data_IF_850550093891
#
_entry.id   IF_850550093891
#
_cell.length_a   1.000
_cell.length_b   1.000
_cell.length_c   1.000
_cell.angle_alpha   90.00
_cell.angle_beta   90.00
_cell.angle_gamma   90.00
#
_symmetry.space_group_name_H-M   'P 1'
#
loop_
_entity.id
_entity.type
_entity.pdbx_description
1 polymer ?
#
# COMPACT_ATOMS: atom_id res chain seq x y z
N UNK A 1 -19.40 -4.79 -11.96
CA UNK A 1 -18.43 -4.45 -11.65
C UNK A 1 -17.97 -3.02 -11.34
N UNK A 2 -18.48 -2.28 -12.16
CA UNK A 2 -18.69 -0.55 -11.81
C UNK A 2 -19.20 -0.22 -10.52
N UNK A 3 -21.04 -0.97 -10.52
CA UNK A 3 -21.74 -1.21 -9.02
C UNK A 3 -20.62 -0.95 -7.86
N UNK A 4 -19.96 -2.37 -7.75
CA UNK A 4 -18.56 -2.87 -6.75
C UNK A 4 -17.50 -1.79 -6.63
N UNK A 5 -16.88 -1.61 -7.81
CA UNK A 5 -16.00 -0.66 -8.03
C UNK A 5 -16.41 1.21 -7.30
N UNK A 6 -17.85 1.22 -7.49
CA UNK A 6 -18.11 2.90 -6.99
C UNK A 6 -18.27 2.26 -5.43
N UNK A 7 -18.83 1.14 -4.62
CA UNK A 7 -19.11 1.02 -3.49
C UNK A 7 -18.13 0.63 -2.76
N UNK A 8 -16.92 -0.06 -3.09
CA UNK A 8 -15.27 -0.49 -2.59
C UNK A 8 -14.56 1.22 -2.51
N UNK A 9 -14.69 1.83 -3.54
CA UNK A 9 -14.35 3.50 -3.62
C UNK A 9 -14.81 4.04 -2.17
N UNK A 10 -16.28 3.79 -2.48
CA UNK A 10 -16.91 4.64 -0.94
C UNK A 10 -16.65 4.15 0.31
N UNK A 11 -16.28 2.57 0.09
CA UNK A 11 -15.51 1.91 1.28
C UNK A 11 -14.57 2.62 1.56
N UNK A 12 -13.69 2.73 1.04
CA UNK A 12 -12.35 3.38 1.21
C UNK A 12 -12.40 4.60 1.35
N UNK A 13 -12.88 5.60 0.74
CA UNK A 13 -13.12 7.45 1.60
C UNK A 13 -13.84 7.29 3.07
N UNK A 14 -14.59 6.35 3.30
CA UNK A 14 -15.04 5.87 4.63
C UNK A 14 -13.57 5.30 5.59
N UNK A 15 -13.25 4.69 5.27
CA UNK A 15 -12.14 4.45 6.31
C UNK A 15 -10.93 5.81 5.79
N UNK A 16 -10.97 6.45 5.40
CA UNK A 16 -10.39 7.60 5.51
C UNK A 16 -10.69 8.84 6.49
N UNK A 17 -12.19 9.17 6.48
CA UNK A 17 -12.78 9.99 7.16
C UNK A 17 -12.72 8.97 8.63
N UNK A 18 -12.51 7.96 8.62
CA UNK A 18 -12.61 7.29 10.47
C UNK A 18 -11.25 7.53 10.37
N UNK A 19 -10.06 7.47 9.88
CA UNK A 19 -8.76 7.67 10.05
C UNK A 19 -8.40 9.23 10.60
N UNK A 20 -9.33 10.07 9.99
CA UNK A 20 -9.01 11.42 10.57
C UNK A 20 -9.88 11.76 11.50
N UNK A 21 -10.90 10.97 12.19
CA UNK A 21 -11.42 11.17 13.46
C UNK A 21 -10.77 10.12 13.96
N UNK A 22 -10.07 9.53 14.10
CA UNK A 22 -8.96 8.92 14.97
C UNK A 22 -8.14 9.97 15.87
N UNK A 23 -7.94 10.72 15.14
CA UNK A 23 -7.01 11.93 15.94
C UNK A 23 -7.81 12.69 16.37
N UNK A 24 -9.22 12.70 17.08
CA UNK A 24 -9.64 13.47 17.22
C UNK A 24 -10.61 12.76 18.56
N UNK A 25 -10.85 11.96 18.77
CA UNK A 25 -11.55 10.56 19.35
C UNK A 25 -11.31 10.49 21.10
N UNK A 26 -11.90 10.48 21.45
CA UNK A 26 -11.91 9.64 23.53
C UNK A 26 -11.57 8.67 23.55
N UNK A 27 -10.32 8.60 24.18
CA UNK A 27 -9.59 7.17 24.47
C UNK A 27 -10.04 6.02 24.52
N UNK A 28 -11.58 5.69 25.05
CA UNK A 28 -12.39 4.35 25.06
C UNK A 28 -12.88 4.13 23.27
N UNK A 29 -13.40 5.40 22.78
CA UNK A 29 -14.35 5.30 21.55
C UNK A 29 -13.19 5.06 20.57
N UNK A 30 -11.65 5.03 20.54
CA UNK A 30 -10.78 4.95 20.16
C UNK A 30 -10.50 3.11 19.32
N UNK A 31 -10.72 2.60 20.55
CA UNK A 31 -10.71 0.94 20.23
C UNK A 31 -11.72 0.46 19.51
N UNK A 32 -13.13 1.05 19.31
CA UNK A 32 -14.27 0.68 18.41
C UNK A 32 -13.80 1.12 17.17
N UNK A 33 -13.81 2.45 16.79
CA UNK A 33 -13.40 2.97 15.66
C UNK A 33 -12.04 2.46 15.23
N UNK A 34 -10.84 1.69 16.07
CA UNK A 34 -10.29 1.18 15.48
C UNK A 34 -10.47 -0.71 14.57
N UNK A 35 -11.47 -1.36 15.24
CA UNK A 35 -11.96 -2.20 15.44
C UNK A 35 -13.11 -2.22 13.99
N UNK A 36 -13.65 -0.90 13.35
CA UNK A 36 -14.19 -0.74 12.56
C UNK A 36 -13.74 -0.06 11.42
N UNK A 37 -12.45 0.19 11.55
CA UNK A 37 -11.73 0.42 10.33
C UNK A 37 -11.23 -0.73 9.78
N UNK A 38 -10.73 -1.89 10.54
CA UNK A 38 -10.51 -3.11 10.64
C UNK A 38 -11.19 -3.81 9.95
N UNK A 39 -12.46 -3.74 10.04
CA UNK A 39 -14.05 -4.94 9.36
C UNK A 39 -13.92 -4.04 7.88
N UNK A 40 -14.10 -3.18 8.12
CA UNK A 40 -14.29 -1.97 6.67
C UNK A 40 -12.56 -2.36 5.51
N UNK A 41 -11.65 -2.40 6.15
CA UNK A 41 -10.49 -2.81 5.44
C UNK A 41 -10.59 -4.25 4.61
N UNK A 42 -10.96 -4.84 5.54
CA UNK A 42 -11.27 -6.96 5.32
C UNK A 42 -12.12 -6.85 4.59
N UNK A 43 -13.71 -5.86 4.46
CA UNK A 43 -14.69 -5.68 3.44
C UNK A 43 -14.34 -5.40 2.07
N UNK A 44 -13.47 -4.40 2.32
CA UNK A 44 -12.92 -3.72 0.98
C UNK A 44 -12.19 -4.55 0.13
N UNK A 45 -10.85 -4.95 1.28
CA UNK A 45 -10.44 -6.39 0.49
C UNK A 45 -10.89 -7.62 -0.15
N UNK A 46 -12.19 -8.27 0.77
CA UNK A 46 -13.31 -8.59 -0.12
C UNK A 46 -13.57 -8.17 -1.65
N UNK A 47 -14.29 -7.34 -1.43
CA UNK A 47 -14.84 -6.66 -2.83
C UNK A 47 -13.63 -6.44 -3.88
N UNK A 48 -12.25 -6.61 -3.12
CA UNK A 48 -11.56 -6.52 -4.50
C UNK A 48 -10.60 -7.65 -5.14
N UNK A 49 -11.52 -8.49 -4.75
CA UNK A 49 -10.60 -10.02 -4.80
C UNK A 49 -12.38 -10.39 -5.64
N UNK A 50 -13.36 -9.97 -5.21
CA UNK A 50 -14.40 -9.83 -6.13
C UNK A 50 -13.98 -9.60 -7.41
N UNK A 51 -13.59 -8.11 -7.40
CA UNK A 51 -13.41 -7.75 -8.89
C UNK A 51 -12.51 -7.81 -9.41
N UNK A 52 -11.59 -8.76 -8.90
CA UNK A 52 -10.77 -9.03 -9.79
C UNK A 52 -11.25 -10.31 -10.57
N UNK A 53 -12.06 -11.30 -9.89
CA UNK A 53 -12.89 -12.27 -10.96
C UNK A 53 -13.83 -11.83 -11.36
N UNK A 54 -14.43 -10.74 -11.37
CA UNK A 54 -15.18 -10.04 -12.47
C UNK A 54 -14.09 -9.36 -13.21
N UNK A 55 -13.02 -9.31 -13.36
CA UNK A 55 -11.90 -8.55 -14.31
C UNK A 55 -11.94 -9.74 -15.32
N UNK A 56 -11.81 -11.18 -15.22
CA UNK A 56 -11.56 -12.06 -16.27
C UNK A 56 -13.11 -12.35 -16.80
N UNK A 57 -14.26 -11.83 -16.54
CA UNK A 57 -15.70 -11.77 -17.43
C UNK A 57 -15.53 -10.56 -18.39
N UNK A 58 -14.76 -9.41 -18.33
CA UNK A 58 -14.90 -8.17 -19.01
C UNK A 58 -14.03 -8.27 -20.20
N UNK A 59 -14.51 -7.73 -21.43
CA UNK A 59 -13.92 -7.96 -22.90
C UNK A 59 -12.35 -6.97 -22.65
N UNK A 60 -11.05 -8.14 -23.65
CA UNK A 60 -10.09 -7.44 -23.56
C UNK A 60 -9.70 -6.00 -23.42
N UNK A 61 -10.41 -5.37 -24.28
CA UNK A 61 -10.09 -3.58 -24.78
C UNK A 61 -10.36 -3.28 -23.50
N UNK A 62 -10.93 -3.15 -22.30
CA UNK A 62 -11.24 -2.74 -21.26
C UNK A 62 -10.34 -3.13 -19.90
N UNK A 63 -9.84 -4.71 -20.10
CA UNK A 63 -9.55 -5.59 -19.29
C UNK A 63 -8.76 -4.62 -18.74
N UNK A 64 -7.92 -4.26 -19.47
CA UNK A 64 -6.46 -3.34 -19.10
C UNK A 64 -6.70 -2.13 -17.72
N UNK A 65 -7.71 -1.53 -18.49
CA UNK A 65 -7.85 -0.40 -17.37
C UNK A 65 -8.47 -0.11 -16.30
N UNK A 66 -9.68 -1.51 -16.52
CA UNK A 66 -10.08 -1.86 -14.90
C UNK A 66 -9.15 -2.94 -13.80
N UNK A 67 -8.30 -3.27 -14.81
CA UNK A 67 -7.40 -4.05 -13.88
C UNK A 67 -6.21 -2.69 -13.22
N UNK A 68 -6.08 -1.89 -13.78
CA UNK A 68 -5.12 -0.75 -13.11
C UNK A 68 -5.50 -0.01 -12.08
N UNK A 69 -7.29 0.47 -12.05
CA UNK A 69 -8.04 0.89 -11.04
C UNK A 69 -8.31 -0.34 -10.06
N UNK A 70 -7.96 -1.97 -9.64
CA UNK A 70 -8.28 -2.74 -8.59
C UNK A 70 -6.46 -2.40 -8.39
N UNK A 71 -5.86 -2.54 -9.14
CA UNK A 71 -4.22 -2.79 -8.36
C UNK A 71 -4.05 -1.09 -7.86
N UNK A 72 -4.74 -0.36 -8.18
CA UNK A 72 -4.60 1.04 -7.11
C UNK A 72 -5.39 0.97 -6.23
N UNK A 73 -6.90 0.58 -6.14
CA UNK A 73 -7.25 0.29 -5.10
C UNK A 73 -6.75 -0.64 -4.13
N UNK A 74 -6.08 -2.24 -4.54
CA UNK A 74 -5.34 -2.76 -3.68
C UNK A 74 -3.92 -1.61 -2.61
N UNK A 75 -3.63 -1.41 -3.71
CA UNK A 75 -2.27 -0.37 -2.97
C UNK A 75 -2.37 0.65 -2.14
N UNK A 76 -3.57 1.37 -2.26
CA UNK A 76 -4.59 2.17 -1.24
C UNK A 76 -4.59 1.18 0.09
N UNK A 77 -5.51 0.47 0.18
CA UNK A 77 -6.09 -0.76 1.21
C UNK A 77 -5.00 -1.01 1.97
N UNK A 78 -3.86 -1.92 1.00
CA UNK A 78 -2.39 -1.75 1.85
C UNK A 78 -1.86 -0.61 2.95
N UNK A 79 -1.69 0.34 2.01
CA UNK A 79 -1.43 1.41 2.66
C UNK A 79 -2.05 2.12 4.00
N UNK A 80 -3.30 2.03 3.89
CA UNK A 80 -4.42 2.20 5.13
C UNK A 80 -4.33 1.01 5.98
N UNK A 81 -3.30 -0.23 5.65
CA UNK A 81 -4.01 -1.29 6.85
C UNK A 81 -2.29 -0.98 7.57
N UNK A 82 -1.26 -0.54 6.86
CA UNK A 82 -0.15 -0.42 7.34
C UNK A 82 -0.35 1.21 8.08
N UNK A 83 -0.93 1.81 8.24
CA UNK A 83 -1.29 3.11 8.44
C UNK A 83 -2.10 2.79 10.09
N UNK A 84 -3.51 1.57 10.32
CA UNK A 84 -3.71 1.25 11.17
C UNK A 84 -2.61 0.71 11.90
N UNK A 85 -1.97 -0.03 11.98
CA UNK A 85 -0.96 -0.83 12.48
C UNK A 85 -0.01 0.14 13.35
N UNK A 86 0.24 1.30 12.57
CA UNK A 86 1.40 2.03 13.32
C UNK A 86 0.55 2.70 14.24
N UNK A 87 -1.03 3.25 14.04
CA UNK A 87 -1.06 4.05 14.90
C UNK A 87 -1.56 2.80 16.07
N UNK A 88 -2.31 1.83 16.39
CA UNK A 88 -2.21 0.81 17.37
C UNK A 88 -0.73 0.71 17.88
N UNK A 89 0.15 0.48 17.43
CA UNK A 89 1.72 0.84 17.94
C UNK A 89 1.67 1.42 18.81
N UNK A 90 1.56 2.76 17.86
CA UNK A 90 1.54 4.56 18.62
C UNK A 90 0.97 4.00 19.97
N UNK A 91 -0.48 3.51 20.19
CA UNK A 91 -1.15 3.26 21.24
C UNK A 91 -1.14 2.45 22.61
N UNK A 92 -0.38 1.35 21.77
CA UNK A 92 0.05 0.33 22.95
C UNK A 92 1.33 0.34 23.53
N UNK A 93 2.33 1.02 22.57
CA UNK A 93 3.51 2.43 23.53
C UNK A 93 3.13 3.13 24.08
N UNK A 94 2.27 4.00 24.05
CA UNK A 94 1.71 4.89 25.24
C UNK A 94 1.10 4.32 26.53
N UNK A 95 0.40 3.00 26.29
CA UNK A 95 -0.35 1.84 27.15
C UNK A 95 0.66 1.67 28.28
N UNK A 96 1.67 1.41 27.54
CA UNK A 96 2.76 0.80 28.21
C UNK A 96 3.83 1.65 28.62
N UNK A 97 4.14 2.93 28.30
CA UNK A 97 4.82 3.63 29.40
C UNK A 97 3.97 3.95 30.39
N UNK A 98 2.50 4.35 30.25
CA UNK A 98 1.70 4.19 31.41
C UNK A 98 2.07 3.99 32.70
N UNK A 99 1.71 1.98 32.18
CA UNK A 99 2.08 1.34 32.61
C UNK A 99 2.97 0.92 33.41
N UNK A 100 4.30 1.06 32.83
CA UNK A 100 4.91 1.46 33.64
C UNK A 100 5.60 2.28 34.54
N UNK A 101 5.04 3.76 33.96
CA UNK A 101 5.14 4.83 34.75
C UNK A 101 4.44 4.58 36.36
N UNK A 102 3.51 4.10 36.26
CA UNK A 102 2.44 3.28 37.14
C UNK A 102 3.24 2.72 38.42
N UNK A 103 3.79 1.70 37.59
CA UNK A 103 4.94 0.60 38.43
C UNK A 103 6.05 1.10 39.06
N UNK A 104 6.56 2.65 38.70
CA UNK A 104 7.58 3.43 39.06
C UNK A 104 7.17 3.96 40.18
N UNK A 105 5.76 4.52 40.00
CA UNK A 105 5.15 5.57 41.06
C UNK A 105 4.77 4.56 42.16
N UNK A 106 4.42 2.63 42.32
CA UNK A 106 4.08 2.77 42.91
C UNK A 106 5.47 1.96 44.04
N UNK A 107 6.30 2.16 42.97
CA UNK A 107 7.66 1.82 43.82
C UNK A 107 8.10 3.12 44.72
N UNK A 108 7.80 4.42 44.69
CA UNK A 108 8.13 5.55 45.46
C UNK A 108 8.23 5.85 47.13
N UNK A 109 9.26 5.18 47.91
CA UNK A 109 9.79 5.15 49.24
C UNK A 109 8.60 5.20 50.41
N UNK A 110 7.82 3.65 50.59
CA UNK A 110 7.49 4.04 52.17
C UNK A 110 8.88 3.82 53.01
N UNK A 111 8.82 5.32 52.98
CA UNK A 111 10.72 6.06 54.08
C UNK A 111 9.26 5.80 55.35
N UNK A 112 8.70 5.03 56.00
CA UNK A 112 8.50 5.32 57.99
C UNK A 112 7.88 3.53 58.43
N UNK A 113 8.41 2.47 57.81
CA UNK A 113 8.02 1.57 59.28
C UNK A 113 9.23 0.80 60.01
N UNK A 114 9.44 1.12 60.81
CA UNK A 114 10.45 0.65 61.99
C UNK A 114 10.81 -0.55 62.35
N UNK A 115 11.82 -1.18 61.42
CA UNK A 115 12.55 -2.39 62.07
C UNK A 115 12.17 -3.89 61.17
N UNK A 116 13.08 -4.50 60.93
CA UNK A 116 14.40 -4.81 60.83
C UNK A 116 14.84 -5.25 59.35
N UNK A 117 15.50 -3.58 58.42
CA UNK A 117 15.30 -3.93 57.37
C UNK A 117 17.21 -4.81 57.03
N UNK A 118 17.76 -5.24 57.40
CA UNK A 118 19.06 -6.10 56.32
C UNK A 118 18.74 -7.04 55.63
N UNK A 119 17.60 -7.98 55.84
CA UNK A 119 17.35 -9.43 55.69
C UNK A 119 16.25 -8.99 54.62
N UNK A 120 15.96 -8.13 54.46
CA UNK A 120 14.47 -8.12 53.61
C UNK A 120 15.00 -7.20 52.00
N UNK A 121 15.91 -6.05 52.42
CA UNK A 121 16.57 -5.06 51.46
C UNK A 121 17.50 -6.41 50.40
N UNK A 122 18.29 -7.47 50.86
CA UNK A 122 18.93 -8.18 50.04
C UNK A 122 18.32 -9.42 49.47
N UNK A 123 17.06 -10.10 49.99
CA UNK A 123 15.88 -10.85 49.55
C UNK A 123 15.16 -10.03 48.53
N UNK A 124 14.56 -8.73 48.30
CA UNK A 124 14.00 -7.93 47.61
C UNK A 124 14.89 -7.51 46.49
N UNK A 125 16.14 -7.09 46.69
CA UNK A 125 17.22 -7.34 45.55
C UNK A 125 17.44 -8.16 44.27
N UNK A 126 17.71 -9.45 44.98
CA UNK A 126 17.54 -10.81 44.81
C UNK A 126 16.53 -11.19 43.76
N UNK A 127 15.22 -11.33 44.39
CA UNK A 127 14.28 -11.13 43.77
C UNK A 127 13.80 -10.34 42.41
N UNK A 128 13.81 -9.28 43.02
CA UNK A 128 14.35 -8.21 41.75
C UNK A 128 15.06 -7.91 40.54
N UNK A 129 16.41 -8.47 40.68
CA UNK A 129 17.11 -8.95 39.91
C UNK A 129 16.87 -10.12 38.93
N UNK A 130 15.74 -11.31 39.79
CA UNK A 130 15.62 -12.20 39.27
C UNK A 130 14.24 -12.00 38.17
N UNK A 131 13.22 -10.79 38.77
CA UNK A 131 12.32 -10.50 37.67
C UNK A 131 12.74 -9.49 36.69
N UNK A 132 13.85 -8.78 37.14
CA UNK A 132 14.49 -7.98 36.09
C UNK A 132 15.47 -8.90 34.97
N UNK A 133 15.20 -10.35 35.21
CA UNK A 133 16.19 -11.30 34.22
C UNK A 133 14.92 -11.49 33.26
N UNK A 134 13.47 -11.80 34.04
CA UNK A 134 12.31 -12.48 33.56
C UNK A 134 12.12 -11.46 32.79
N UNK A 135 12.07 -10.28 32.79
CA UNK A 135 11.64 -9.50 32.47
C UNK A 135 12.76 -8.67 30.96
N UNK A 136 14.15 -8.51 31.37
CA UNK A 136 14.91 -8.50 29.84
C UNK A 136 14.77 -9.82 29.17
N UNK A 137 15.09 -11.03 29.64
CA UNK A 137 14.70 -11.99 29.27
C UNK A 137 13.29 -11.78 28.58
N UNK A 138 12.24 -11.55 28.72
CA UNK A 138 10.58 -11.54 27.77
C UNK A 138 10.90 -10.31 26.53
N UNK A 139 11.57 -9.10 26.89
CA UNK A 139 11.94 -8.34 26.37
C UNK A 139 13.21 -8.82 25.02
N UNK A 140 13.59 -9.47 25.41
CA UNK A 140 14.95 -9.93 24.58
C UNK A 140 14.05 -10.83 23.24
N UNK A 141 13.18 -11.60 24.07
CA UNK A 141 12.23 -12.42 23.40
C UNK A 141 11.32 -11.69 22.44
N UNK A 142 10.87 -10.62 23.06
CA UNK A 142 10.39 -9.30 22.23
C UNK A 142 10.81 -8.69 21.04
N UNK A 143 11.96 -8.30 21.25
CA UNK A 143 12.79 -8.13 20.03
C UNK A 143 13.31 -9.50 19.37
N UNK A 144 13.37 -10.35 19.40
CA UNK A 144 13.51 -11.61 18.86
C UNK A 144 12.58 -11.47 17.79
N UNK A 145 11.56 -12.07 18.69
CA UNK A 145 10.02 -12.37 17.75
C UNK A 145 10.14 -10.86 16.66
N UNK A 146 10.28 -9.33 16.56
CA UNK A 146 10.28 -8.62 16.35
C UNK A 146 11.21 -8.60 15.24
N UNK A 147 12.17 -9.01 15.49
CA UNK A 147 13.23 -9.13 14.42
C UNK A 147 13.40 -10.38 13.50
N UNK A 148 12.69 -11.08 14.02
CA UNK A 148 12.20 -12.13 13.07
C UNK A 148 10.99 -11.92 12.73
N UNK A 149 10.20 -11.01 12.68
CA UNK A 149 9.14 -10.10 11.73
C UNK A 149 9.60 -9.69 10.59
N UNK A 150 10.66 -8.63 11.11
CA UNK A 150 11.63 -7.85 10.17
C UNK A 150 11.84 -8.97 9.10
N UNK A 151 12.75 -9.42 9.23
CA UNK A 151 13.47 -10.81 8.82
C UNK A 151 12.39 -11.32 7.52
N UNK A 152 11.33 -11.92 8.06
CA UNK A 152 9.86 -12.19 7.31
C UNK A 152 9.10 -11.28 6.14
N UNK A 153 9.47 -9.62 7.01
CA UNK A 153 9.24 -8.80 6.30
C UNK A 153 9.83 -8.51 4.90
N UNK A 154 10.97 -8.32 5.16
CA UNK A 154 11.80 -8.63 3.99
C UNK A 154 12.34 -10.10 3.25
N UNK A 155 11.88 -10.63 3.67
CA UNK A 155 11.99 -12.02 2.79
C UNK A 155 10.72 -11.82 1.77
N UNK A 156 9.19 -11.64 2.22
CA UNK A 156 8.48 -11.52 1.93
C UNK A 156 8.22 -10.13 0.73
N UNK A 157 9.30 -8.96 1.19
CA UNK A 157 9.46 -8.26 0.57
C UNK A 157 10.44 -8.75 -0.93
N UNK A 158 11.61 -9.69 -0.50
CA UNK A 158 12.81 -9.88 -1.42
C UNK A 158 11.47 -11.16 -2.41
N UNK A 159 10.54 -11.88 -2.32
CA UNK A 159 9.68 -12.72 -2.72
C UNK A 159 8.67 -11.92 -3.68
N UNK A 160 8.08 -10.54 -3.00
CA UNK A 160 7.41 -9.51 -3.93
C UNK A 160 8.27 -8.82 -4.88
N UNK A 161 9.43 -8.69 -4.83
CA UNK A 161 10.28 -7.75 -5.26
C UNK A 161 11.02 -8.62 -6.81
N UNK A 162 10.89 -10.05 -6.28
CA UNK A 162 11.79 -11.25 -7.85
C UNK A 162 10.24 -11.59 -8.50
N UNK A 163 9.20 -11.38 -7.82
CA UNK A 163 7.96 -11.50 -8.11
C UNK A 163 7.53 -10.29 -9.43
N UNK A 164 7.97 -9.30 -8.63
CA UNK A 164 8.03 -7.88 -9.60
C UNK A 164 9.00 -7.95 -10.81
N UNK A 165 10.18 -8.07 -10.53
CA UNK A 165 11.48 -8.33 -11.73
C UNK A 165 10.93 -8.87 -12.63
N UNK A 166 10.09 -10.56 -12.07
CA UNK A 166 9.87 -11.42 -13.22
C UNK A 166 8.44 -10.75 -14.03
N UNK A 167 7.92 -9.97 -13.17
CA UNK A 167 6.66 -9.52 -14.27
C UNK A 167 7.02 -7.82 -14.82
N UNK A 168 8.07 -7.48 -14.33
CA UNK A 168 8.96 -6.71 -15.35
C UNK A 168 9.34 -6.76 -16.46
N UNK A 169 10.21 -8.27 -16.39
CA UNK A 169 10.69 -8.59 -17.20
C UNK A 169 9.42 -9.19 -18.69
N UNK A 170 8.83 -9.82 -17.90
CA UNK A 170 6.99 -9.96 -18.79
C UNK A 170 6.64 -8.88 -19.56
N UNK A 171 6.99 -7.99 -18.83
CA UNK A 171 6.81 -6.44 -18.85
C UNK A 171 7.43 -6.21 -20.62
N UNK A 172 8.72 -6.38 -19.89
CA UNK A 172 9.81 -5.85 -21.00
C UNK A 172 9.65 -6.89 -22.27
N UNK A 173 9.05 -8.27 -22.19
CA UNK A 173 8.79 -9.47 -23.11
C UNK A 173 7.32 -8.90 -23.58
N UNK A 174 6.72 -8.58 -23.32
CA UNK A 174 5.11 -8.19 -23.69
C UNK A 174 5.36 -6.51 -24.56
N UNK A 175 5.79 -5.41 -23.68
CA UNK A 175 6.10 -4.30 -24.44
C UNK A 175 7.09 -4.69 -25.36
N UNK A 176 8.20 -5.82 -25.82
CA UNK A 176 8.46 -5.97 -27.00
C UNK A 176 7.66 -6.41 -28.05
N UNK A 177 6.10 -6.03 -27.68
CA UNK A 177 5.15 -6.04 -28.96
C UNK A 177 4.49 -4.84 -29.17
N UNK A 178 5.47 -3.85 -28.94
CA UNK A 178 5.39 -2.77 -29.78
C UNK A 178 5.43 -2.98 -31.08
N UNK A 179 4.59 -3.25 -31.91
CA UNK A 179 4.52 -3.59 -33.27
C UNK A 179 3.31 -2.96 -33.07
N UNK A 180 2.03 -2.64 -32.85
CA UNK A 180 0.81 -2.39 -33.05
C UNK A 180 1.20 -0.50 -32.82
N UNK A 181 1.91 -0.28 -31.14
CA UNK A 181 1.73 1.46 -31.09
C UNK A 181 2.81 1.76 -31.88
N UNK A 182 3.93 1.49 -32.07
CA UNK A 182 4.73 1.57 -33.05
C UNK A 182 4.63 1.82 -34.93
N UNK A 183 3.38 0.54 -35.15
CA UNK A 183 3.26 0.89 -36.02
C UNK A 183 2.04 2.24 -36.38
N UNK A 184 1.46 2.34 -35.59
CA UNK A 184 0.35 3.40 -35.66
C UNK A 184 0.96 4.68 -35.27
N UNK A 185 2.00 4.68 -35.03
CA UNK A 185 3.12 6.05 -34.84
C UNK A 185 3.74 6.25 -36.68
N UNK A 186 4.34 5.33 -37.25
CA UNK A 186 4.88 5.10 -38.30
C UNK A 186 3.82 5.04 -38.97
N UNK A 187 2.63 5.05 -39.31
CA UNK A 187 1.42 5.37 -40.31
C UNK A 187 1.12 6.96 -40.10
N UNK A 188 1.23 7.40 -39.13
CA UNK A 188 1.04 9.02 -39.40
C UNK A 188 2.16 9.87 -40.52
N UNK A 189 3.34 8.96 -40.00
CA UNK A 189 4.51 9.95 -40.61
C UNK A 189 4.79 9.54 -42.11
N UNK A 190 3.80 8.17 -42.44
CA UNK A 190 3.83 7.60 -43.83
C UNK A 190 2.76 7.98 -44.89
N UNK A 191 1.42 8.33 -43.92
CA UNK A 191 0.18 8.86 -44.61
C UNK A 191 0.44 10.22 -45.21
N UNK A 192 0.91 11.06 -44.37
CA UNK A 192 1.36 12.37 -44.72
C UNK A 192 1.97 12.70 -46.00
N UNK A 193 3.36 11.63 -46.30
CA UNK A 193 4.05 11.52 -46.84
C UNK A 193 3.50 11.41 -47.85
N UNK A 194 2.67 10.39 -48.12
CA UNK A 194 1.55 9.94 -49.72
C UNK A 194 0.99 10.83 -49.77
N UNK A 195 0.11 11.83 -48.95
CA UNK A 195 -0.73 13.09 -49.27
C UNK A 195 0.12 14.21 -50.18
N UNK A 196 1.18 14.39 -49.11
CA UNK A 196 2.51 15.65 -49.92
C UNK A 196 2.22 15.45 -51.24
N UNK A 197 3.10 13.81 -51.42
CA UNK A 197 3.77 13.29 -53.41
C UNK A 197 2.26 13.21 -53.65
N UNK A 198 0.97 13.56 -53.73
CA UNK A 198 -0.04 13.09 -54.20
C UNK A 198 -0.16 14.64 -54.77
N UNK A 199 -0.45 15.63 -53.95
CA UNK A 199 -0.53 17.18 -53.96
C UNK A 199 0.89 17.65 -54.90
N UNK A 200 1.75 17.62 -54.69
CA UNK A 200 2.94 17.72 -55.47
C UNK A 200 2.55 16.99 -57.38
N UNK A 201 2.26 16.15 -57.84
CA UNK A 201 1.70 15.45 -58.77
C UNK A 201 0.47 15.85 -59.76
N UNK A 202 -0.11 16.20 -58.68
CA UNK A 202 -1.46 17.04 -59.34
C UNK A 202 -1.30 18.15 -59.71
N UNK A 203 -0.94 19.11 -59.03
CA UNK A 203 -0.17 20.54 -59.09
C UNK A 203 0.91 20.60 -60.77
N UNK A 204 1.78 19.56 -60.62
CA UNK A 204 2.35 19.37 -61.92
C UNK A 204 1.70 19.04 -63.09
N UNK A 205 0.79 18.17 -62.95
CA UNK A 205 -0.48 18.01 -64.11
C UNK A 205 -1.69 19.04 -64.39
N UNK A 206 -1.85 19.53 -63.77
CA UNK A 206 -2.37 20.76 -63.82
C UNK A 206 -1.82 22.01 -64.97
N UNK A 207 -0.61 22.20 -64.19
CA UNK A 207 0.56 22.93 -64.92
C UNK A 207 0.79 22.65 -66.47
N UNK A 208 0.98 21.72 -66.37
CA UNK A 208 1.29 20.49 -67.62
C UNK A 208 0.34 20.70 -69.12
N UNK A 209 -1.12 20.39 -68.46
CA UNK A 209 -2.08 20.66 -69.39
C UNK A 209 -2.28 22.11 -69.55
N UNK A 210 -2.18 22.69 -68.74
CA UNK A 210 -2.06 24.46 -69.04
C UNK A 210 -1.15 25.12 -70.11
N UNK A 211 -0.05 24.52 -70.08
CA UNK A 211 0.92 24.74 -70.86
C UNK A 211 0.63 24.07 -72.26
N UNK A 212 0.39 22.84 -72.06
CA UNK A 212 -0.34 22.24 -73.27
C UNK A 212 -0.72 22.68 -74.15
N UNK A 213 -2.40 23.01 -73.69
CA UNK A 213 -3.40 23.94 -74.06
C UNK A 213 -3.00 24.92 -74.85
N UNK A 214 -2.35 26.10 -74.17
CA UNK A 214 -1.65 27.13 -74.22
C UNK A 214 -0.69 27.46 -75.59
N UNK A 215 0.16 26.23 -75.64
CA UNK A 215 1.13 25.97 -76.72
C UNK A 215 0.68 25.53 -77.98
N UNK A 216 -0.20 24.82 -77.95
CA UNK A 216 -0.72 23.72 -79.36
C UNK A 216 -1.99 24.49 -79.39
#
# INVERSE_FOLDING_TARGET
METLYHQTNNTVREIEQCFQRLGHISPPEVLDVENTIQTKITQANANCDRLDVLLYKVPPSQRQSSKLRIDQLKYDLRHLQTSLQHAQERRQRRQQELSEREQLLNHRFSANSTAPTETCLQLDYELQHHTQMGNANRGVDDMIASGSGILESLISQRMTLSGAHKRIQAIGSTLGLSNHTMKLIERRLVEDKRIFLGGMVVTLFIIGLIIYFFMM
#
